data_IF_334100835947
#
_entry.id   IF_334100835947
#
_cell.length_a   1.000
_cell.length_b   1.000
_cell.length_c   1.000
_cell.angle_alpha   90.00
_cell.angle_beta   90.00
_cell.angle_gamma   90.00
#
_symmetry.space_group_name_H-M   'P 1'
#
loop_
_entity.id
_entity.type
_entity.pdbx_description
1 polymer ?
#
# COMPACT_ATOMS: atom_id res chain seq x y z
N UNK A 1 17.89 17.50 -27.74
CA UNK A 1 19.37 17.43 -26.96
C UNK A 1 20.22 16.84 -28.37
N UNK A 2 20.69 17.88 -29.29
CA UNK A 2 21.75 17.09 -30.32
C UNK A 2 23.00 16.51 -29.79
N UNK A 3 23.28 15.44 -30.16
CA UNK A 3 24.09 14.08 -29.42
C UNK A 3 25.56 15.22 -30.61
N UNK A 4 26.22 14.74 -29.44
CA UNK A 4 28.06 15.44 -29.87
C UNK A 4 28.78 14.42 -30.69
N UNK A 5 29.45 14.57 -31.47
CA UNK A 5 30.75 14.01 -32.11
C UNK A 5 31.63 13.20 -30.73
N UNK A 6 31.63 12.08 -31.16
CA UNK A 6 32.51 10.87 -30.44
C UNK A 6 34.25 10.95 -30.74
N UNK A 7 34.06 11.40 -32.15
CA UNK A 7 35.40 11.93 -33.04
C UNK A 7 35.82 12.62 -32.37
N UNK A 8 35.02 14.03 -32.73
CA UNK A 8 35.59 15.52 -31.84
C UNK A 8 36.11 15.53 -30.74
N UNK A 9 35.37 14.21 -29.90
CA UNK A 9 34.82 15.03 -28.46
C UNK A 9 36.68 14.33 -27.73
N UNK A 10 37.00 13.29 -28.22
CA UNK A 10 37.94 12.18 -28.43
C UNK A 10 39.36 13.42 -28.36
N UNK A 11 39.52 14.64 -29.39
CA UNK A 11 39.83 15.52 -29.89
C UNK A 11 40.21 16.62 -28.69
N UNK A 12 39.22 16.99 -27.99
CA UNK A 12 38.85 18.24 -27.12
C UNK A 12 38.08 18.81 -27.72
N UNK A 13 37.64 18.73 -28.76
CA UNK A 13 36.60 19.70 -30.09
C UNK A 13 35.11 19.38 -29.56
N UNK A 14 34.47 20.54 -29.36
CA UNK A 14 32.51 19.90 -29.81
C UNK A 14 32.32 20.61 -30.96
N UNK A 15 31.91 19.26 -31.39
CA UNK A 15 31.03 19.13 -33.11
C UNK A 15 29.64 18.77 -33.08
N UNK A 16 28.53 18.91 -33.28
CA UNK A 16 27.18 18.36 -33.25
C UNK A 16 27.68 17.08 -34.47
N UNK A 17 26.94 15.78 -34.12
CA UNK A 17 26.83 14.54 -34.88
C UNK A 17 25.75 14.71 -35.66
N UNK A 18 26.47 14.30 -36.90
CA UNK A 18 25.61 14.28 -38.26
C UNK A 18 24.63 12.81 -38.42
N UNK A 19 25.77 11.99 -38.23
CA UNK A 19 25.19 10.58 -38.50
C UNK A 19 25.75 9.67 -37.19
N UNK A 20 24.87 8.46 -37.40
CA UNK A 20 25.69 7.14 -36.29
C UNK A 20 26.17 6.18 -37.05
N UNK A 21 27.39 5.77 -36.73
CA UNK A 21 27.64 4.95 -37.70
C UNK A 21 27.60 3.25 -36.05
N UNK A 22 27.16 2.01 -36.85
CA UNK A 22 26.73 1.09 -35.80
C UNK A 22 27.55 -0.43 -36.53
N UNK A 23 28.42 -0.79 -35.14
CA UNK A 23 28.70 -2.20 -35.71
C UNK A 23 28.27 -3.13 -34.46
N UNK A 24 27.14 -3.67 -35.01
CA UNK A 24 26.71 -4.69 -33.94
C UNK A 24 25.70 -3.57 -32.86
N UNK A 25 25.99 -3.81 -31.82
CA UNK A 25 25.06 -2.99 -31.10
C UNK A 25 25.86 -1.74 -30.12
N UNK A 26 27.23 -1.52 -31.00
CA UNK A 26 28.06 -0.29 -29.98
C UNK A 26 27.83 0.74 -31.65
N UNK A 27 27.25 1.82 -31.29
CA UNK A 27 26.79 3.05 -31.76
C UNK A 27 28.20 4.05 -31.95
N UNK A 28 28.44 4.85 -33.06
CA UNK A 28 28.94 6.32 -32.37
C UNK A 28 28.55 7.34 -32.99
N UNK A 29 28.08 8.21 -32.53
CA UNK A 29 27.82 9.64 -33.21
C UNK A 29 29.18 10.49 -33.48
N UNK A 30 28.45 10.08 -35.35
CA UNK A 30 30.22 11.25 -35.46
C UNK A 30 29.51 12.09 -36.65
N UNK A 31 30.60 13.31 -36.64
CA UNK A 31 30.47 14.55 -37.64
C UNK A 31 30.55 13.72 -39.44
N UNK A 32 30.08 14.07 -40.53
CA UNK A 32 30.77 13.89 -41.81
C UNK A 32 32.08 13.23 -42.14
N UNK A 33 33.17 14.24 -41.41
CA UNK A 33 34.68 14.01 -41.30
C UNK A 33 35.02 12.99 -41.08
N UNK A 34 34.21 12.61 -39.81
CA UNK A 34 34.64 11.46 -38.74
C UNK A 34 34.17 10.00 -39.23
N UNK A 35 33.14 10.12 -39.80
CA UNK A 35 32.27 9.04 -40.34
C UNK A 35 32.97 8.65 -41.56
N UNK A 36 33.02 9.72 -42.65
CA UNK A 36 34.24 9.18 -43.74
C UNK A 36 34.86 8.43 -43.23
N UNK A 37 36.08 8.95 -42.61
CA UNK A 37 37.11 8.41 -42.22
C UNK A 37 37.01 6.88 -41.48
N UNK A 38 36.30 6.75 -40.92
CA UNK A 38 35.88 5.90 -40.02
C UNK A 38 35.04 4.81 -40.85
N UNK A 39 34.00 4.75 -41.90
CA UNK A 39 33.60 4.05 -42.71
C UNK A 39 34.68 3.61 -43.56
N UNK A 40 35.72 4.54 -44.08
CA UNK A 40 37.21 4.02 -44.92
C UNK A 40 37.53 3.14 -44.09
N UNK A 41 38.07 3.14 -42.96
CA UNK A 41 38.68 1.73 -42.22
C UNK A 41 38.25 0.69 -42.39
N UNK A 42 36.60 0.73 -41.60
CA UNK A 42 35.28 -0.66 -42.33
C UNK A 42 35.64 -1.33 -43.62
N UNK A 43 35.68 -0.22 -44.04
CA UNK A 43 35.73 -0.54 -45.36
C UNK A 43 37.21 -1.50 -46.22
N UNK A 44 38.32 -1.01 -45.55
CA UNK A 44 39.66 -1.50 -45.69
C UNK A 44 39.62 -2.77 -44.48
N UNK A 45 39.28 -2.90 -43.80
CA UNK A 45 39.05 -4.32 -42.76
C UNK A 45 37.89 -5.27 -43.87
N UNK A 46 37.06 -5.01 -43.70
CA UNK A 46 35.75 -5.89 -44.36
C UNK A 46 35.80 -6.31 -45.94
N UNK A 47 36.57 -4.98 -46.44
CA UNK A 47 36.50 -5.26 -47.77
C UNK A 47 34.66 -4.49 -48.54
N UNK A 48 34.91 -3.96 -49.67
CA UNK A 48 33.94 -3.32 -50.19
C UNK A 48 32.69 -4.19 -50.86
N UNK A 49 33.66 -5.65 -51.49
CA UNK A 49 32.81 -6.41 -52.52
C UNK A 49 31.43 -6.99 -51.62
N UNK A 50 30.64 -6.74 -51.56
CA UNK A 50 28.98 -7.41 -51.30
C UNK A 50 28.45 -6.97 -50.67
N UNK A 51 28.60 -5.55 -49.92
CA UNK A 51 27.75 -4.36 -49.52
C UNK A 51 26.24 -3.71 -49.78
N UNK A 52 25.91 -4.76 -50.94
CA UNK A 52 24.44 -4.28 -51.43
C UNK A 52 23.61 -4.81 -50.42
N UNK A 53 23.09 -3.63 -49.91
CA UNK A 53 21.90 -4.34 -48.37
C UNK A 53 20.74 -4.67 -49.25
N UNK A 54 21.06 -6.24 -49.41
CA UNK A 54 19.74 -6.88 -49.70
C UNK A 54 18.96 -7.47 -48.52
N UNK A 55 18.90 -6.52 -47.31
CA UNK A 55 18.00 -6.73 -45.77
C UNK A 55 16.73 -7.24 -46.87
N UNK A 56 16.34 -8.11 -47.27
CA UNK A 56 15.23 -8.77 -47.11
C UNK A 56 14.38 -8.57 -45.68
N UNK A 57 13.33 -7.35 -46.07
CA UNK A 57 12.86 -7.36 -44.53
C UNK A 57 11.86 -8.38 -44.04
N UNK A 58 13.14 -8.71 -42.74
CA UNK A 58 12.88 -10.00 -42.23
C UNK A 58 11.20 -10.12 -41.32
N UNK A 59 10.30 -9.48 -41.79
CA UNK A 59 9.29 -9.15 -41.14
C UNK A 59 9.30 -8.28 -40.07
N UNK A 60 8.30 -8.53 -39.02
CA UNK A 60 7.41 -7.36 -37.76
C UNK A 60 8.31 -8.36 -36.48
N UNK A 61 8.91 -7.31 -35.40
CA UNK A 61 9.27 -7.59 -34.59
C UNK A 61 8.65 -6.83 -33.07
N UNK A 62 8.12 -7.32 -31.94
CA UNK A 62 7.46 -7.27 -30.51
C UNK A 62 8.86 -7.59 -29.77
N UNK A 63 8.75 -6.14 -28.86
CA UNK A 63 9.89 -6.29 -27.56
C UNK A 63 8.79 -6.35 -26.67
N UNK A 64 8.96 -7.16 -25.67
CA UNK A 64 8.28 -7.46 -24.11
C UNK A 64 8.90 -7.10 -23.26
N UNK A 65 9.03 -6.38 -21.99
CA UNK A 65 9.59 -6.33 -20.51
C UNK A 65 10.98 -5.34 -20.97
N UNK A 66 12.03 -5.75 -20.25
CA UNK A 66 13.19 -5.28 -20.08
C UNK A 66 14.16 -6.23 -20.43
N UNK A 67 15.08 -6.25 -21.51
CA UNK A 67 16.14 -6.76 -21.93
C UNK A 67 17.69 -6.42 -21.25
N UNK A 68 17.91 -7.73 -20.51
CA UNK A 68 19.06 -7.51 -19.46
C UNK A 68 20.41 -7.32 -20.20
N UNK A 69 21.08 -6.55 -19.94
CA UNK A 69 22.58 -5.59 -20.27
C UNK A 69 21.70 -4.52 -21.64
N UNK A 70 20.90 -4.94 -22.00
CA UNK A 70 20.64 -3.28 -23.27
C UNK A 70 19.44 -2.45 -22.88
N UNK A 71 19.46 -1.60 -22.85
CA UNK A 71 18.51 -0.30 -22.93
C UNK A 71 17.78 -0.11 -23.81
N UNK A 72 16.27 0.21 -24.02
CA UNK A 72 15.31 0.18 -25.06
C UNK A 72 15.80 0.98 -26.68
N UNK A 73 16.34 1.96 -26.59
CA UNK A 73 16.76 1.94 -27.66
C UNK A 73 18.21 1.28 -28.97
N UNK A 74 19.19 0.80 -27.61
CA UNK A 74 20.16 -0.15 -28.44
C UNK A 74 19.58 -1.24 -28.38
N UNK A 75 18.83 -1.89 -28.15
CA UNK A 75 17.83 -3.24 -27.94
C UNK A 75 17.06 -3.12 -29.71
N UNK A 76 16.64 -1.50 -29.92
CA UNK A 76 15.73 -1.48 -30.97
C UNK A 76 16.83 -1.59 -32.24
N UNK A 77 17.84 -0.52 -32.18
CA UNK A 77 18.52 -0.32 -33.15
C UNK A 77 19.37 -1.65 -33.77
N UNK A 78 19.55 -2.72 -32.85
CA UNK A 78 20.44 -4.01 -32.87
C UNK A 78 18.77 -5.00 -33.83
N UNK A 79 18.25 -4.87 -33.44
CA UNK A 79 17.22 -5.60 -34.89
C UNK A 79 16.66 -4.69 -35.53
N UNK A 80 16.54 -3.52 -35.89
CA UNK A 80 16.67 -2.88 -37.28
C UNK A 80 17.46 -2.81 -37.87
N UNK A 81 19.12 -2.83 -37.08
CA UNK A 81 20.77 -3.29 -38.37
C UNK A 81 20.83 -4.75 -38.65
N UNK A 82 19.76 -5.72 -37.98
CA UNK A 82 19.35 -7.07 -38.45
C UNK A 82 18.11 -7.08 -39.14
N UNK A 83 17.20 -6.29 -39.43
CA UNK A 83 16.64 -6.03 -40.89
C UNK A 83 15.06 -6.28 -40.50
N UNK A 84 14.74 -6.59 -39.06
CA UNK A 84 13.64 -6.39 -38.52
C UNK A 84 12.73 -4.88 -38.33
N UNK A 85 11.25 -5.03 -38.53
CA UNK A 85 10.69 -3.62 -38.67
C UNK A 85 10.14 -3.88 -36.62
N UNK A 86 10.42 -3.05 -36.22
CA UNK A 86 9.61 -2.75 -34.71
C UNK A 86 8.54 -2.78 -34.61
N UNK A 87 7.44 -3.45 -33.92
CA UNK A 87 5.93 -3.33 -34.01
C UNK A 87 5.94 -3.21 -32.31
N UNK A 88 4.42 -2.00 -31.97
CA UNK A 88 4.11 -1.92 -30.56
C UNK A 88 3.46 -3.52 -30.30
N UNK A 89 2.67 -4.03 -31.54
CA UNK A 89 1.42 -5.46 -30.58
C UNK A 89 1.95 -6.08 -32.05
N UNK A 90 1.48 -7.57 -31.72
CA UNK A 90 1.62 -8.86 -32.48
C UNK A 90 0.75 -8.90 -33.29
N UNK A 91 1.17 -8.73 -34.58
CA UNK A 91 0.73 -8.64 -35.96
C UNK A 91 0.84 -10.06 -36.57
N UNK A 92 -0.21 -10.50 -37.72
CA UNK A 92 -0.25 -11.32 -38.40
C UNK A 92 1.01 -11.55 -39.10
N UNK A 93 1.88 -10.74 -39.09
CA UNK A 93 3.38 -10.59 -40.07
C UNK A 93 5.10 -11.11 -39.18
N UNK A 94 4.05 -10.80 -37.67
CA UNK A 94 5.17 -10.72 -36.48
C UNK A 94 6.00 -12.20 -36.26
N UNK A 95 7.24 -11.94 -36.99
CA UNK A 95 8.48 -12.84 -37.40
C UNK A 95 8.73 -13.58 -35.97
N UNK A 96 8.78 -12.26 -34.86
CA UNK A 96 9.67 -12.80 -33.56
C UNK A 96 9.22 -12.22 -32.74
N UNK A 97 8.71 -12.11 -31.20
CA UNK A 97 8.37 -11.78 -29.73
C UNK A 97 9.85 -11.97 -28.99
N UNK A 98 10.16 -10.82 -28.72
CA UNK A 98 11.50 -10.87 -27.50
C UNK A 98 11.09 -10.49 -26.34
N UNK A 99 11.15 -11.56 -25.59
CA UNK A 99 10.74 -11.11 -24.03
C UNK A 99 11.78 -11.41 -23.37
N UNK A 100 11.80 -10.06 -22.29
CA UNK A 100 12.60 -9.52 -21.68
C UNK A 100 12.04 -10.10 -20.05
N UNK A 101 12.68 -9.45 -18.89
CA UNK A 101 11.87 -9.36 -17.47
C UNK A 101 11.15 -8.52 -17.43
N UNK A 102 9.86 -9.10 -17.01
CA UNK A 102 8.63 -8.64 -16.80
C UNK A 102 7.71 -8.44 -17.82
N UNK A 103 7.59 -9.16 -18.47
CA UNK A 103 6.85 -8.56 -20.09
C UNK A 103 5.40 -8.82 -19.72
N UNK A 104 5.01 -7.65 -20.34
CA UNK A 104 3.24 -7.27 -20.73
C UNK A 104 2.65 -8.31 -21.20
N UNK A 105 1.31 -8.28 -20.09
CA UNK A 105 0.59 -9.67 -20.27
C UNK A 105 -0.10 -9.62 -21.29
N UNK A 106 -0.40 -8.57 -22.36
CA UNK A 106 -1.12 -8.64 -23.55
C UNK A 106 -0.17 -8.92 -24.30
N UNK A 107 0.82 -8.47 -24.53
CA UNK A 107 1.79 -9.10 -25.30
C UNK A 107 2.05 -10.80 -25.94
N UNK A 108 2.19 -10.72 -24.24
CA UNK A 108 2.51 -12.54 -24.57
C UNK A 108 1.04 -13.42 -24.96
N UNK A 109 -0.09 -12.93 -24.08
CA UNK A 109 -1.28 -13.27 -24.94
C UNK A 109 -1.71 -13.32 -26.17
N UNK A 110 -1.30 -11.86 -26.83
CA UNK A 110 -1.31 -11.91 -28.21
C UNK A 110 -0.64 -12.83 -29.27
N UNK A 111 0.93 -12.80 -28.48
CA UNK A 111 2.10 -13.96 -29.38
C UNK A 111 1.51 -15.37 -28.97
N UNK A 112 0.65 -16.02 -27.68
CA UNK A 112 0.71 -16.92 -27.45
C UNK A 112 -0.79 -17.24 -28.62
N UNK A 113 -1.98 -16.27 -28.96
CA UNK A 113 -3.09 -16.61 -29.76
C UNK A 113 -2.60 -16.61 -31.10
N UNK A 114 -1.51 -15.73 -31.13
CA UNK A 114 -0.88 -15.60 -33.22
C UNK A 114 -0.07 -16.74 -32.92
N UNK A 115 0.57 -17.98 -32.11
CA UNK A 115 1.23 -18.62 -32.10
C UNK A 115 2.77 -18.27 -32.36
N UNK A 116 3.31 -16.54 -32.26
CA UNK A 116 4.34 -16.12 -32.74
C UNK A 116 5.56 -17.07 -31.74
N UNK A 117 7.14 -17.26 -32.86
CA UNK A 117 7.72 -17.80 -31.78
C UNK A 117 8.55 -16.83 -30.83
N UNK A 118 8.86 -17.37 -30.05
CA UNK A 118 9.40 -16.14 -28.90
C UNK A 118 10.94 -16.90 -28.74
N UNK A 119 11.71 -15.57 -28.36
CA UNK A 119 12.77 -15.58 -27.63
C UNK A 119 13.02 -15.34 -26.25
N UNK A 120 13.47 -15.70 -25.31
CA UNK A 120 13.64 -15.63 -24.24
C UNK A 120 14.54 -14.62 -23.92
N UNK A 121 14.73 -13.40 -23.46
CA UNK A 121 15.98 -12.64 -23.58
C UNK A 121 16.24 -12.27 -21.86
N UNK A 122 15.99 -13.03 -21.46
CA UNK A 122 15.71 -13.13 -20.07
C UNK A 122 16.95 -14.15 -19.21
N UNK A 123 16.89 -15.20 -20.66
CA UNK A 123 18.08 -16.24 -20.59
C UNK A 123 19.29 -15.50 -20.36
N UNK A 124 20.51 -15.62 -19.92
CA UNK A 124 21.97 -15.18 -19.54
C UNK A 124 22.70 -14.87 -21.18
N UNK A 125 22.76 -13.72 -21.71
CA UNK A 125 23.68 -13.84 -22.68
C UNK A 125 22.55 -13.90 -23.78
N UNK A 126 21.50 -14.40 -24.14
CA UNK A 126 20.40 -14.74 -24.77
C UNK A 126 20.60 -13.46 -26.34
N UNK A 127 19.80 -12.31 -25.92
CA UNK A 127 19.89 -11.10 -26.94
C UNK A 127 21.26 -10.83 -27.18
N UNK A 128 22.14 -10.79 -26.72
CA UNK A 128 23.22 -10.16 -27.16
C UNK A 128 24.10 -11.62 -28.30
N UNK A 129 24.04 -12.46 -27.98
CA UNK A 129 24.13 -14.13 -29.03
C UNK A 129 23.84 -13.94 -30.21
N UNK A 130 22.37 -13.39 -29.88
CA UNK A 130 21.40 -13.20 -30.96
C UNK A 130 22.03 -11.90 -32.18
N UNK A 131 22.19 -10.82 -31.58
CA UNK A 131 23.06 -9.48 -32.00
C UNK A 131 24.04 -10.06 -32.73
N UNK A 132 24.91 -10.65 -32.35
CA UNK A 132 26.05 -11.09 -32.47
C UNK A 132 26.33 -11.79 -33.37
N UNK A 133 25.44 -13.31 -33.54
CA UNK A 133 25.60 -14.04 -34.48
C UNK A 133 24.40 -13.74 -35.93
N UNK A 134 23.63 -12.67 -35.56
CA UNK A 134 22.93 -12.33 -36.78
C UNK A 134 21.54 -13.41 -36.55
N UNK A 135 21.58 -14.55 -36.10
CA UNK A 135 20.74 -15.50 -35.77
C UNK A 135 19.34 -14.98 -34.99
N UNK A 136 17.93 -14.99 -35.13
CA UNK A 136 17.30 -14.54 -34.26
C UNK A 136 16.41 -16.05 -34.21
N UNK A 137 16.41 -16.67 -33.17
CA UNK A 137 15.95 -18.05 -33.16
C UNK A 137 14.88 -17.91 -31.85
N UNK A 138 13.51 -18.30 -32.32
CA UNK A 138 12.04 -18.50 -31.33
C UNK A 138 11.69 -19.55 -30.86
N UNK A 139 12.71 -19.72 -30.56
CA UNK A 139 12.62 -21.57 -29.93
C UNK A 139 11.98 -21.75 -28.39
N UNK A 140 11.81 -20.28 -27.24
CA UNK A 140 11.89 -20.24 -26.42
C UNK A 140 10.01 -20.48 -25.82
N UNK A 141 9.79 -21.51 -24.66
CA UNK A 141 8.20 -21.28 -24.55
C UNK A 141 7.95 -19.52 -23.96
N UNK A 142 6.89 -19.03 -24.05
CA UNK A 142 6.25 -18.01 -24.17
C UNK A 142 6.03 -18.09 -22.63
N UNK A 143 6.57 -17.01 -21.72
CA UNK A 143 6.81 -17.10 -20.62
C UNK A 143 5.04 -16.97 -19.82
N UNK A 144 5.39 -17.01 -18.72
CA UNK A 144 3.91 -16.76 -17.98
C UNK A 144 3.63 -15.91 -17.11
N UNK A 145 2.63 -15.07 -17.55
CA UNK A 145 2.45 -13.80 -16.83
C UNK A 145 1.39 -13.64 -16.02
N UNK A 146 1.60 -13.02 -14.97
CA UNK A 146 0.48 -12.24 -14.51
C UNK A 146 -0.67 -11.56 -15.09
N UNK A 147 -1.54 -11.83 -15.20
CA UNK A 147 -2.88 -10.99 -15.25
C UNK A 147 -3.03 -9.12 -15.21
N UNK A 148 -3.09 -8.63 -15.77
CA UNK A 148 -2.83 -7.14 -14.63
C UNK A 148 -4.59 -7.37 -14.29
N UNK A 149 -4.96 -6.71 -13.44
CA UNK A 149 -5.83 -6.51 -12.23
C UNK A 149 -7.58 -5.81 -12.83
N UNK A 150 -8.14 -6.54 -13.29
CA UNK A 150 -9.19 -5.69 -14.31
C UNK A 150 -9.60 -4.17 -13.86
N UNK A 151 -10.37 -3.26 -13.92
CA UNK A 151 -11.07 -2.20 -13.49
C UNK A 151 -11.94 -3.17 -12.46
N UNK A 152 -12.85 -3.80 -12.54
CA UNK A 152 -13.72 -4.65 -11.69
C UNK A 152 -12.94 -5.53 -10.73
N UNK A 153 -11.67 -5.68 -10.32
CA UNK A 153 -10.70 -6.31 -9.63
C UNK A 153 -10.33 -5.50 -8.88
N UNK A 154 -10.04 -4.31 -9.02
CA UNK A 154 -9.68 -3.00 -8.62
C UNK A 154 -10.47 -2.56 -7.82
N UNK A 155 -11.69 -2.16 -8.57
CA UNK A 155 -12.86 -1.99 -7.77
C UNK A 155 -13.43 -2.53 -6.03
N UNK A 156 -13.10 -3.99 -6.60
CA UNK A 156 -13.94 -4.91 -5.56
C UNK A 156 -13.08 -4.99 -4.28
N UNK A 157 -11.59 -4.87 -4.72
CA UNK A 157 -10.76 -4.63 -3.48
C UNK A 157 -10.81 -3.34 -3.28
N UNK A 158 -10.78 -2.23 -3.68
CA UNK A 158 -11.86 -0.79 -2.93
C UNK A 158 -12.89 -1.04 -1.40
N UNK A 159 -13.97 -1.76 -2.43
CA UNK A 159 -15.32 -1.59 -1.76
C UNK A 159 -15.16 -2.28 -0.58
N UNK A 160 -13.90 -3.57 -0.95
CA UNK A 160 -13.65 -4.68 0.61
C UNK A 160 -12.65 -3.51 1.18
N UNK A 161 -11.74 -3.06 1.30
CA UNK A 161 -10.99 -1.82 2.02
C UNK A 161 -12.02 -0.84 2.75
N UNK A 162 -12.69 0.01 2.33
CA UNK A 162 -13.94 0.41 2.61
C UNK A 162 -15.01 -0.22 3.54
N UNK A 163 -15.44 -1.34 3.06
CA UNK A 163 -16.51 -1.84 4.15
C UNK A 163 -15.75 -2.90 5.03
N UNK A 164 -13.90 -3.23 5.40
CA UNK A 164 -13.41 -3.09 6.74
C UNK A 164 -13.50 -1.95 7.35
N UNK A 165 -12.89 -0.73 6.77
CA UNK A 165 -12.86 0.51 7.54
C UNK A 165 -13.65 0.50 7.89
N UNK A 166 -15.11 0.74 7.59
CA UNK A 166 -16.64 1.24 8.56
C UNK A 166 -16.31 0.01 9.34
N UNK A 167 -16.47 -1.17 9.00
CA UNK A 167 -16.93 -2.17 10.06
C UNK A 167 -15.84 -1.86 11.22
N UNK A 168 -14.44 -1.86 11.02
CA UNK A 168 -13.74 -1.23 12.41
C UNK A 168 -13.89 -0.15 13.04
N UNK A 169 -14.48 1.12 12.03
CA UNK A 169 -15.00 2.22 12.61
C UNK A 169 -16.21 2.24 14.21
N UNK A 170 -17.24 1.20 13.38
CA UNK A 170 -18.02 1.11 14.32
C UNK A 170 -17.27 0.25 15.23
N UNK A 171 -16.64 -0.90 15.46
CA UNK A 171 -15.92 -1.78 16.64
C UNK A 171 -15.53 -0.45 17.87
N UNK A 172 -14.78 0.56 16.96
CA UNK A 172 -14.65 1.65 17.52
C UNK A 172 -15.12 2.40 18.63
N UNK A 173 -16.47 2.88 17.88
CA UNK A 173 -17.06 3.59 18.50
C UNK A 173 -18.33 2.78 19.35
N UNK A 174 -18.31 1.56 19.37
CA UNK A 174 -19.03 0.51 20.07
C UNK A 174 -18.47 0.40 21.27
N UNK A 175 -16.59 0.90 21.07
CA UNK A 175 -16.46 0.56 22.34
C UNK A 175 -15.82 1.53 23.75
N UNK A 176 -15.84 2.92 22.34
CA UNK A 176 -16.39 4.27 22.87
C UNK A 176 -17.58 4.50 24.09
N UNK A 177 -18.29 4.13 23.51
CA UNK A 177 -19.85 4.04 24.21
C UNK A 177 -19.56 3.35 25.39
N UNK A 178 -19.22 2.01 25.38
CA UNK A 178 -19.19 1.08 26.05
C UNK A 178 -17.97 1.63 27.34
N UNK A 179 -17.01 2.45 27.22
CA UNK A 179 -16.08 2.92 27.62
C UNK A 179 -16.81 4.60 28.85
N UNK A 180 -18.02 5.19 27.66
CA UNK A 180 -18.04 6.05 28.39
C UNK A 180 -19.44 5.79 29.20
N UNK A 181 -20.10 4.13 29.14
CA UNK A 181 -21.05 3.97 30.26
C UNK A 181 -20.62 3.38 31.55
N UNK A 182 -19.35 2.72 31.70
CA UNK A 182 -18.80 2.30 32.54
C UNK A 182 -18.16 3.48 33.22
N UNK A 183 -17.59 4.54 32.60
CA UNK A 183 -17.08 5.76 33.68
C UNK A 183 -18.27 5.93 34.11
N UNK A 184 -19.56 6.07 33.28
CA UNK A 184 -20.69 6.76 34.20
C UNK A 184 -21.21 6.24 35.73
N UNK A 185 -21.16 4.71 34.89
CA UNK A 185 -21.44 3.98 36.09
C UNK A 185 -20.53 3.95 37.54
N UNK A 186 -19.58 4.50 36.90
CA UNK A 186 -18.31 4.58 38.38
C UNK A 186 -18.36 5.56 38.80
N UNK A 187 -18.62 6.64 38.09
CA UNK A 187 -19.08 8.43 38.81
C UNK A 187 -20.09 8.14 39.23
N UNK A 188 -21.21 7.58 39.40
CA UNK A 188 -22.27 7.37 40.05
C UNK A 188 -22.76 6.71 41.47
N UNK A 189 -21.46 5.34 41.04
CA UNK A 189 -21.30 4.92 42.33
C UNK A 189 -20.24 5.37 43.43
N UNK A 190 -19.18 6.12 42.92
CA UNK A 190 -18.75 7.13 44.08
C UNK A 190 -19.72 8.16 44.40
N UNK A 191 -20.54 8.89 43.53
CA UNK A 191 -21.22 9.92 44.31
C UNK A 191 -22.41 8.98 45.06
N UNK A 192 -22.64 8.13 45.05
CA UNK A 192 -23.36 6.64 46.05
C UNK A 192 -22.70 7.23 47.25
N UNK A 193 -21.02 6.88 46.74
CA UNK A 193 -20.48 6.61 48.27
C UNK A 193 -20.71 7.93 49.46
N UNK A 194 -20.55 8.44 48.38
CA UNK A 194 -19.77 10.16 49.11
C UNK A 194 -21.17 10.36 49.72
N UNK A 195 -22.21 10.28 49.17
CA UNK A 195 -23.65 10.53 49.55
C UNK A 195 -23.82 10.02 51.24
N UNK A 196 -23.51 8.41 51.04
CA UNK A 196 -23.91 7.55 52.20
C UNK A 196 -22.78 7.64 52.89
N UNK A 197 -21.38 8.50 53.13
CA UNK A 197 -20.26 8.94 53.82
C UNK A 197 -20.83 10.52 54.54
N UNK A 198 -21.83 10.66 53.84
CA UNK A 198 -21.65 12.45 54.54
C UNK A 198 -23.39 12.25 54.86
N UNK A 199 -24.07 10.89 54.75
CA UNK A 199 -25.18 11.36 55.87
C UNK A 199 -24.76 11.12 57.53
N UNK A 200 -25.39 11.67 58.40
CA UNK A 200 -25.19 11.92 59.84
C UNK A 200 -25.96 9.69 60.34
N UNK A 201 -25.00 9.60 61.34
CA UNK A 201 -25.82 7.82 61.78
C UNK A 201 -26.87 8.36 62.13
N UNK A 202 -27.73 7.45 61.58
CA UNK A 202 -29.34 7.46 62.41
C UNK A 202 -29.32 6.91 63.40
N UNK A 203 -29.74 8.12 64.72
CA UNK A 203 -29.37 6.99 66.02
C UNK A 203 -30.31 6.43 66.01
N UNK A 204 -30.35 4.95 66.44
CA UNK A 204 -31.65 4.01 66.72
C UNK A 204 -32.05 4.92 68.07
N UNK A 205 -33.89 4.46 68.04
CA UNK A 205 -34.61 4.49 69.48
C UNK A 205 -34.04 4.89 70.44
N UNK A 206 -33.12 3.72 71.05
CA UNK A 206 -32.57 3.90 72.83
C UNK A 206 -31.56 5.00 72.33
N UNK A 207 -30.65 4.95 71.53
CA UNK A 207 -29.80 6.33 71.10
C UNK A 207 -30.72 7.35 71.92
N UNK A 208 -31.71 8.25 71.17
CA UNK A 208 -32.22 8.96 70.60
C UNK A 208 -33.09 9.03 72.54
N UNK A 209 -33.63 8.15 72.84
CA UNK A 209 -34.10 7.86 74.02
C UNK A 209 -33.49 8.49 75.09
N UNK A 210 -31.68 7.99 75.25
CA UNK A 210 -31.02 8.35 75.87
C UNK A 210 -30.30 9.52 75.99
N UNK A 211 -29.96 10.35 75.04
CA UNK A 211 -30.14 11.55 74.52
C UNK A 211 -31.10 12.46 74.82
N UNK A 212 -32.06 12.23 74.91
CA UNK A 212 -33.26 12.92 75.52
C UNK A 212 -33.30 13.45 76.99
N UNK A 213 -33.08 12.11 77.39
CA UNK A 213 -33.16 11.70 78.84
C UNK A 213 -32.21 12.24 79.34
N UNK A 214 -30.81 12.51 79.05
CA UNK A 214 -29.60 13.52 79.52
C UNK A 214 -30.09 14.77 79.24
N UNK A 215 -30.45 15.29 78.42
CA UNK A 215 -31.03 16.61 78.23
C UNK A 215 -31.70 17.21 79.60
N UNK A 216 -32.74 15.93 79.70
CA UNK A 216 -33.36 16.34 80.35
C UNK A 216 -33.64 16.00 82.14
N UNK A 217 -32.45 15.51 82.15
CA UNK A 217 -30.95 15.51 83.63
C UNK A 217 -31.65 14.19 84.53
N UNK A 218 -32.24 13.24 83.37
CA UNK A 218 -31.68 11.92 83.91
C UNK A 218 -30.00 10.92 83.72
N UNK A 219 -29.86 10.38 85.22
CA UNK A 219 -28.71 9.95 85.10
C UNK A 219 -28.89 8.33 84.91
N UNK A 220 -28.57 8.14 83.03
CA UNK A 220 -28.12 6.93 82.79
C UNK A 220 -27.20 6.45 82.34
N UNK A 221 -26.46 5.67 82.52
CA UNK A 221 -25.45 4.44 81.90
C UNK A 221 -25.35 4.76 80.47
N UNK A 222 -24.47 4.91 79.72
CA UNK A 222 -23.69 5.01 78.22
C UNK A 222 -23.96 3.45 77.59
N UNK A 223 -24.46 2.24 78.13
CA UNK A 223 -24.60 1.07 77.55
C UNK A 223 -25.64 0.46 79.04
N UNK A 224 -26.43 -0.39 78.73
CA UNK A 224 -27.38 -1.73 79.11
C UNK A 224 -28.89 -0.95 78.87
N UNK A 225 -29.83 -1.95 80.07
CA UNK A 225 -31.05 -1.61 79.59
C UNK A 225 -31.67 -0.31 79.92
N UNK A 226 -32.46 0.80 78.86
CA UNK A 226 -32.68 1.79 79.45
C UNK A 226 -34.44 1.31 80.38
N UNK A 227 -34.51 1.79 81.31
CA UNK A 227 -35.32 1.89 82.48
C UNK A 227 -36.77 1.79 81.92
N UNK A 228 -37.89 1.02 81.73
CA UNK A 228 -38.67 1.48 81.41
C UNK A 228 -39.61 2.73 81.86
N UNK A 229 -39.54 3.33 82.86
CA UNK A 229 -39.33 4.40 83.60
C UNK A 229 -39.43 5.56 82.62
N UNK A 230 -38.01 5.64 81.92
CA UNK A 230 -37.64 6.82 80.69
C UNK A 230 -38.29 6.16 79.79
N UNK A 231 -38.45 5.30 79.07
CA UNK A 231 -38.88 4.74 77.74
C UNK A 231 -40.51 5.52 77.81
N UNK A 232 -41.28 5.76 79.07
CA UNK A 232 -42.51 5.85 79.29
C UNK A 232 -42.56 7.26 79.11
N UNK A 233 -41.65 7.53 80.05
CA UNK A 233 -41.52 9.38 79.67
C UNK A 233 -40.89 10.38 78.56
N UNK A 234 -40.01 9.67 77.57
CA UNK A 234 -40.18 9.81 76.53
C UNK A 234 -41.11 9.62 75.84
N UNK A 235 -41.52 8.33 75.80
CA UNK A 235 -42.92 8.09 74.63
C UNK A 235 -44.18 9.32 75.31
N UNK A 236 -44.52 9.59 76.27
CA UNK A 236 -45.29 11.05 76.93
C UNK A 236 -44.76 11.95 76.36
N UNK A 237 -43.54 12.66 76.41
CA UNK A 237 -42.84 14.32 75.58
C UNK A 237 -43.02 13.59 74.07
N UNK A 238 -42.65 12.62 73.40
CA UNK A 238 -43.22 12.78 71.78
C UNK A 238 -44.16 12.68 71.61
N UNK A 239 -45.30 11.73 72.49
CA UNK A 239 -46.44 11.93 71.59
C UNK A 239 -47.41 12.49 70.89
N UNK A 240 -46.78 13.64 71.88
CA UNK A 240 -47.25 15.23 70.83
C UNK A 240 -46.95 15.51 69.75
N UNK A 241 -45.82 15.29 69.25
CA UNK A 241 -45.03 15.55 68.38
C UNK A 241 -45.56 14.31 66.93
N UNK A 242 -45.85 13.00 67.33
CA UNK A 242 -46.00 12.24 66.67
C UNK A 242 -47.95 12.99 65.99
N UNK A 243 -48.52 13.20 66.86
CA UNK A 243 -49.97 13.49 66.37
C UNK A 243 -49.54 15.03 65.21
N UNK A 244 -48.63 15.77 65.64
CA UNK A 244 -48.10 17.02 64.71
C UNK A 244 -47.29 16.61 63.64
N UNK A 245 -46.54 15.59 63.46
CA UNK A 245 -46.47 14.80 61.81
C UNK A 245 -47.10 14.57 61.19
N UNK A 246 -48.30 14.16 61.90
CA UNK A 246 -49.65 13.08 61.09
C UNK A 246 -50.55 13.80 60.29
N UNK A 247 -50.46 15.29 61.18
CA UNK A 247 -51.63 15.97 60.29
C UNK A 247 -50.79 17.01 59.08
N UNK A 248 -49.23 17.06 59.20
CA UNK A 248 -48.65 18.17 58.12
C UNK A 248 -48.75 16.99 56.72
N UNK A 249 -49.02 15.29 56.58
CA UNK A 249 -48.53 14.55 55.79
C UNK A 249 -50.13 14.47 55.06
N UNK A 250 -51.47 15.19 55.12
CA UNK A 250 -52.90 15.02 54.96
C UNK A 250 -52.59 15.68 53.57
#
# INVERSE_FOLDING_TARGET
MTALCMGCKAKGQEQEAATVIAVGHKGWDLCPEHAERFSGYLADLFGTDGLEPTVEARGSVVITGTIPGYDADTARRALENSGYRIVGHVEEDTALIICGVRPAPHKVKEAEEAGTPCLDATRAGAFREAVTSGQWIGEDPLPTVAQKKTAEDVQAQVEAEEKWRLEKNRRLAESSVRWAEERREKEQQEIRRIVKQSQPPQLSEPQKIRAWAKAEGFKISDKGAIPSTVREAYRHAHAGQEALAMDVAS
#
